data_IF_885692733036
#
_entry.id   IF_885692733036
#
_cell.length_a   1.000
_cell.length_b   1.000
_cell.length_c   1.000
_cell.angle_alpha   90.00
_cell.angle_beta   90.00
_cell.angle_gamma   90.00
#
_symmetry.space_group_name_H-M   'P 1'
#
loop_
_entity.id
_entity.type
_entity.pdbx_description
1 polymer ?
#
# COMPACT_ATOMS: atom_id res chain seq x y z
N UNK A 1 -29.04 -0.36 -9.86
CA UNK A 1 -29.25 1.19 -10.32
C UNK A 1 -28.41 2.03 -10.12
N UNK A 2 -28.63 3.64 -10.35
CA UNK A 2 -27.66 4.54 -10.37
C UNK A 2 -27.27 4.71 -8.97
N UNK A 3 -25.77 5.16 -8.68
CA UNK A 3 -25.62 5.49 -7.52
C UNK A 3 -26.14 6.84 -6.57
N UNK A 4 -26.46 7.76 -7.69
CA UNK A 4 -26.69 8.96 -7.32
C UNK A 4 -25.80 9.61 -6.97
N UNK A 5 -24.61 10.11 -7.35
CA UNK A 5 -23.23 10.74 -7.71
C UNK A 5 -23.61 12.29 -8.00
N UNK A 6 -23.06 13.03 -7.29
CA UNK A 6 -23.03 14.47 -7.84
C UNK A 6 -22.98 15.05 -9.07
N UNK A 7 -22.63 14.24 -9.94
CA UNK A 7 -21.97 14.57 -11.47
C UNK A 7 -23.73 13.87 -12.52
N UNK A 8 -23.23 15.04 -13.05
CA UNK A 8 -24.47 15.09 -14.56
C UNK A 8 -24.31 13.42 -15.26
N UNK A 9 -25.10 12.84 -15.78
CA UNK A 9 -25.15 11.99 -16.51
C UNK A 9 -25.06 10.40 -16.57
N UNK A 10 -25.05 9.99 -15.06
CA UNK A 10 -24.83 8.81 -14.68
C UNK A 10 -25.79 7.84 -15.68
N UNK A 11 -24.86 6.82 -16.27
CA UNK A 11 -25.91 5.79 -16.56
C UNK A 11 -26.06 4.40 -15.80
N UNK A 12 -27.33 4.30 -16.02
CA UNK A 12 -27.44 2.36 -15.53
C UNK A 12 -26.57 1.63 -16.37
N UNK A 13 -26.67 0.60 -15.58
CA UNK A 13 -26.06 -0.63 -15.50
C UNK A 13 -27.15 -1.52 -16.59
N UNK A 14 -26.59 -2.70 -17.33
CA UNK A 14 -27.58 -3.55 -17.91
C UNK A 14 -27.32 -4.86 -17.31
N UNK A 15 -28.21 -5.64 -16.45
CA UNK A 15 -28.18 -6.94 -15.57
C UNK A 15 -29.29 -7.53 -16.06
N UNK A 16 -29.39 -8.97 -15.84
CA UNK A 16 -30.58 -10.11 -16.13
C UNK A 16 -31.23 -10.14 -14.77
N UNK A 17 -32.76 -9.29 -14.78
CA UNK A 17 -33.79 -9.88 -14.32
C UNK A 17 -34.36 -10.94 -13.24
N UNK A 18 -34.53 -10.89 -12.04
CA UNK A 18 -34.66 -12.42 -11.83
C UNK A 18 -35.68 -13.18 -12.86
N UNK A 19 -36.56 -12.55 -13.04
CA UNK A 19 -37.35 -13.19 -13.77
C UNK A 19 -36.94 -13.78 -15.70
N UNK A 20 -35.48 -13.04 -15.84
CA UNK A 20 -34.88 -13.31 -17.14
C UNK A 20 -33.59 -14.14 -16.74
N UNK A 21 -33.54 -14.66 -15.89
CA UNK A 21 -32.08 -14.87 -15.28
C UNK A 21 -31.99 -17.22 -15.23
N UNK A 22 -31.65 -17.41 -16.45
CA UNK A 22 -31.27 -18.58 -16.40
C UNK A 22 -30.29 -18.88 -15.71
N UNK A 23 -30.18 -20.37 -16.03
CA UNK A 23 -28.72 -20.68 -15.33
C UNK A 23 -27.78 -20.23 -15.66
N UNK A 24 -27.40 -20.03 -17.13
CA UNK A 24 -26.46 -19.97 -17.51
C UNK A 24 -26.05 -18.50 -17.16
N UNK A 25 -26.73 -17.41 -17.12
CA UNK A 25 -27.01 -16.06 -16.53
C UNK A 25 -26.65 -16.29 -15.40
N UNK A 26 -27.57 -16.91 -14.79
CA UNK A 26 -26.85 -17.01 -13.19
C UNK A 26 -25.68 -17.41 -13.32
N UNK A 27 -25.32 -18.39 -13.63
CA UNK A 27 -23.86 -18.95 -13.86
C UNK A 27 -22.47 -17.78 -14.38
N UNK A 28 -22.98 -17.19 -14.79
CA UNK A 28 -22.22 -16.51 -15.91
C UNK A 28 -22.13 -14.97 -14.87
N UNK A 29 -22.86 -14.16 -14.80
CA UNK A 29 -23.41 -13.27 -14.06
C UNK A 29 -22.51 -13.70 -12.50
N UNK A 30 -22.59 -14.75 -11.77
CA UNK A 30 -21.67 -14.87 -10.90
C UNK A 30 -19.81 -14.51 -10.94
N UNK A 31 -19.45 -14.47 -12.09
CA UNK A 31 -17.87 -14.36 -12.38
C UNK A 31 -17.62 -13.10 -13.38
N UNK A 32 -18.71 -12.16 -13.20
CA UNK A 32 -18.47 -10.86 -13.60
C UNK A 32 -18.82 -10.90 -15.37
N UNK A 33 -19.31 -12.19 -16.04
CA UNK A 33 -19.84 -11.84 -17.54
C UNK A 33 -21.30 -11.74 -17.63
N UNK A 34 -22.42 -11.51 -18.44
CA UNK A 34 -23.54 -11.04 -19.04
C UNK A 34 -24.25 -10.04 -18.22
N UNK A 35 -23.32 -9.27 -17.61
CA UNK A 35 -23.75 -7.94 -16.93
C UNK A 35 -23.19 -6.22 -17.53
N UNK A 36 -23.23 -5.23 -17.54
CA UNK A 36 -22.49 -4.13 -18.13
C UNK A 36 -23.16 -3.08 -16.43
N UNK A 37 -21.75 -2.73 -15.99
CA UNK A 37 -22.26 -1.95 -14.54
C UNK A 37 -20.91 -0.58 -14.84
N UNK A 38 -21.21 0.09 -14.67
CA UNK A 38 -20.22 1.45 -14.66
C UNK A 38 -19.11 0.99 -13.73
N UNK A 39 -18.13 1.97 -13.96
CA UNK A 39 -17.05 1.90 -13.01
C UNK A 39 -17.37 2.30 -11.73
N UNK A 40 -18.12 3.49 -11.61
CA UNK A 40 -18.39 4.28 -10.46
C UNK A 40 -19.35 3.14 -9.24
N UNK A 41 -20.56 2.31 -10.32
CA UNK A 41 -21.37 1.53 -9.51
C UNK A 41 -20.59 0.06 -8.72
N UNK A 42 -19.42 -0.25 -9.91
CA UNK A 42 -18.57 -0.98 -9.50
C UNK A 42 -17.93 -1.22 -8.19
N UNK A 43 -16.79 0.19 -8.29
CA UNK A 43 -15.90 0.69 -6.70
C UNK A 43 -16.90 0.48 -5.69
N UNK A 44 -18.37 1.21 -6.24
CA UNK A 44 -19.45 1.63 -4.59
C UNK A 44 -19.48 0.10 -4.11
N UNK A 45 -20.12 -0.93 -5.27
CA UNK A 45 -20.32 -2.30 -4.53
C UNK A 45 -19.15 -3.12 -3.90
N UNK A 46 -17.67 -2.74 -4.48
CA UNK A 46 -16.64 -3.28 -4.25
C UNK A 46 -16.35 -2.28 -2.55
N UNK A 47 -16.74 -1.12 -2.54
CA UNK A 47 -16.70 -0.68 -0.56
C UNK A 47 -18.12 -1.15 0.05
N UNK A 48 -19.07 -1.40 -0.75
CA UNK A 48 -19.67 -2.21 0.61
C UNK A 48 -19.12 -3.36 0.75
N UNK A 49 -18.75 -4.21 0.49
CA UNK A 49 -18.03 -5.40 0.72
C UNK A 49 -17.53 -5.84 1.84
N UNK A 50 -16.29 -4.23 1.80
CA UNK A 50 -15.17 -4.17 2.91
C UNK A 50 -15.18 -3.08 3.29
N UNK A 51 -16.82 -2.75 3.82
CA UNK A 51 -17.18 -1.15 5.04
C UNK A 51 -18.06 -1.64 6.23
N UNK A 52 -18.25 -3.18 6.12
CA UNK A 52 -19.22 -3.44 6.82
C UNK A 52 -20.49 -3.36 6.42
N UNK A 53 -20.58 -4.10 5.25
CA UNK A 53 -21.68 -3.90 4.55
C UNK A 53 -22.43 -3.11 3.73
N UNK A 54 -22.09 -1.45 3.82
CA UNK A 54 -22.71 -0.47 4.10
C UNK A 54 -22.55 -0.31 2.61
N UNK A 55 -23.83 0.49 1.64
CA UNK A 55 -23.69 0.84 0.74
C UNK A 55 -23.92 2.30 0.74
N UNK A 56 -23.21 2.76 0.57
CA UNK A 56 -22.45 4.37 0.23
C UNK A 56 -23.56 5.44 -0.69
N UNK A 57 -23.71 6.20 -1.08
CA UNK A 57 -23.99 7.04 -1.99
C UNK A 57 -22.58 8.12 -1.87
N UNK A 58 -21.79 7.95 -3.27
CA UNK A 58 -20.51 8.30 -3.82
C UNK A 58 -20.84 10.01 -3.70
N UNK A 59 -19.74 10.87 -3.69
CA UNK A 59 -19.42 11.92 -3.86
C UNK A 59 -18.42 12.35 -4.25
N UNK A 60 -18.39 13.55 -5.05
CA UNK A 60 -16.66 14.38 -5.59
C UNK A 60 -16.41 15.41 -4.87
N UNK A 61 -18.16 16.40 -4.53
CA UNK A 61 -17.88 17.99 -4.10
C UNK A 61 -17.77 17.55 -2.47
N UNK A 62 -16.55 17.93 -1.72
CA UNK A 62 -16.46 17.85 -0.44
C UNK A 62 -17.15 19.22 0.22
N UNK A 63 -17.32 20.41 -0.41
CA UNK A 63 -18.30 21.37 0.24
C UNK A 63 -17.86 22.96 -0.72
N UNK A 64 -18.96 23.37 -0.78
CA UNK A 64 -19.47 24.35 -1.48
C UNK A 64 -19.04 25.83 -0.84
N UNK A 65 -18.49 26.87 -1.46
CA UNK A 65 -18.47 27.85 -1.21
C UNK A 65 -18.73 28.98 -1.55
N UNK A 66 -18.56 30.33 -0.97
CA UNK A 66 -19.64 31.53 -1.51
C UNK A 66 -18.53 32.18 -1.63
N UNK A 67 -18.10 33.15 -2.36
CA UNK A 67 -17.59 34.31 -2.85
C UNK A 67 -16.64 34.80 -1.95
N UNK A 68 -17.23 35.25 -0.65
CA UNK A 68 -16.42 35.31 0.69
C UNK A 68 -16.18 34.40 1.75
N UNK A 69 -15.75 32.76 0.96
CA UNK A 69 -15.22 32.07 1.62
C UNK A 69 -15.88 31.10 2.90
N UNK A 70 -17.48 31.33 3.09
CA UNK A 70 -18.02 30.85 4.02
C UNK A 70 -18.87 29.62 2.87
N UNK A 71 -18.58 28.58 3.83
CA UNK A 71 -19.14 27.26 3.89
C UNK A 71 -20.52 27.33 3.91
N UNK A 72 -21.26 27.02 2.62
CA UNK A 72 -22.74 26.78 1.99
C UNK A 72 -23.46 25.48 1.74
N UNK A 73 -22.53 24.52 1.80
CA UNK A 73 -22.92 23.33 1.81
C UNK A 73 -21.65 22.27 2.33
N UNK A 74 -22.26 21.53 3.06
CA UNK A 74 -20.78 20.70 3.40
C UNK A 74 -21.45 18.75 2.71
N UNK A 75 -20.86 18.17 2.56
CA UNK A 75 -21.02 16.96 1.69
C UNK A 75 -20.67 15.82 2.88
N UNK A 76 -21.57 15.15 3.88
CA UNK A 76 -20.99 13.97 4.52
C UNK A 76 -20.94 12.24 3.80
N UNK A 77 -20.80 11.06 4.78
CA UNK A 77 -20.85 9.96 4.48
C UNK A 77 -22.59 9.77 4.46
N UNK A 78 -23.41 9.49 3.25
CA UNK A 78 -24.82 9.27 2.97
C UNK A 78 -24.95 7.46 2.78
N UNK A 79 -25.22 6.98 3.98
CA UNK A 79 -25.66 5.48 4.03
C UNK A 79 -26.88 5.00 3.04
N UNK A 80 -26.80 4.34 1.97
CA UNK A 80 -28.19 4.23 1.60
C UNK A 80 -28.74 2.75 2.26
N UNK A 81 -28.05 2.36 2.34
CA UNK A 81 -28.35 0.62 2.92
C UNK A 81 -27.61 -0.13 3.46
N UNK A 82 -27.31 -1.35 4.42
CA UNK A 82 -26.61 -2.45 4.49
C UNK A 82 -26.72 -4.07 3.52
N UNK A 83 -26.09 -4.35 2.88
CA UNK A 83 -26.35 -5.14 1.36
C UNK A 83 -25.80 -6.46 1.56
N UNK A 84 -24.89 -6.80 3.15
CA UNK A 84 -24.30 -7.80 3.76
C UNK A 84 -24.23 -7.75 5.28
N UNK A 85 -24.04 -8.46 6.03
CA UNK A 85 -23.59 -8.19 7.37
C UNK A 85 -22.17 -7.69 7.74
N UNK A 86 -22.12 -6.95 8.85
CA UNK A 86 -20.68 -6.59 9.18
C UNK A 86 -19.88 -7.74 9.07
N UNK A 87 -20.56 -8.99 9.72
CA UNK A 87 -19.16 -10.75 9.66
C UNK A 87 -19.04 -10.71 8.21
N UNK A 88 -19.74 -10.82 7.56
CA UNK A 88 -19.82 -11.02 5.88
C UNK A 88 -18.82 -10.37 5.59
N UNK A 89 -19.08 -8.93 6.03
CA UNK A 89 -18.08 -7.88 5.10
C UNK A 89 -16.75 -7.84 5.90
N UNK A 90 -16.00 -8.33 6.93
CA UNK A 90 -14.75 -9.19 7.83
C UNK A 90 -14.08 -9.95 6.95
N UNK A 91 -15.32 -10.79 6.89
CA UNK A 91 -14.65 -12.35 6.11
C UNK A 91 -14.16 -12.10 4.80
N UNK A 92 -15.01 -11.29 3.96
CA UNK A 92 -14.22 -11.10 2.43
C UNK A 92 -13.62 -10.04 2.47
N UNK A 93 -12.64 -9.20 3.80
CA UNK A 93 -11.44 -8.61 3.65
C UNK A 93 -10.27 -10.01 4.01
N UNK A 94 -10.36 -10.41 4.82
CA UNK A 94 -9.52 -11.64 4.63
C UNK A 94 -9.77 -12.67 3.43
N UNK A 95 -10.35 -12.75 3.00
CA UNK A 95 -10.73 -13.61 1.70
C UNK A 95 -10.20 -12.66 0.41
N UNK A 96 -10.08 -11.65 0.23
CA UNK A 96 -9.49 -10.60 -0.45
C UNK A 96 -7.91 -9.97 -0.04
N UNK A 97 -7.64 -9.98 1.22
CA UNK A 97 -6.04 -9.91 1.74
C UNK A 97 -5.35 -11.22 1.10
N UNK A 98 -5.75 -12.15 0.86
CA UNK A 98 -5.72 -13.87 0.87
C UNK A 98 -5.01 -13.56 -0.63
N UNK A 99 -5.85 -12.90 -1.44
CA UNK A 99 -5.73 -12.76 -2.79
C UNK A 99 -4.63 -12.41 -3.18
N UNK A 100 -4.14 -11.35 -2.32
CA UNK A 100 -2.66 -10.69 -2.81
C UNK A 100 -1.66 -11.16 -1.87
N UNK A 101 -1.76 -12.19 -0.98
CA UNK A 101 -1.03 -12.28 -0.08
C UNK A 101 -0.13 -13.57 -0.32
N UNK A 102 -1.75 -14.37 -1.06
CA UNK A 102 -1.02 -16.03 -0.99
C UNK A 102 -0.31 -16.56 -2.24
N UNK A 103 0.31 -17.28 -2.20
CA UNK A 103 0.54 -18.12 -3.73
C UNK A 103 2.03 -17.44 -4.69
N UNK A 104 3.25 -16.23 -3.78
CA UNK A 104 4.40 -15.34 -4.25
C UNK A 104 3.74 -14.18 -4.66
N UNK A 105 2.95 -13.30 -4.40
CA UNK A 105 2.71 -12.05 -4.34
C UNK A 105 1.92 -12.13 -5.41
N UNK A 106 0.82 -11.64 -5.30
CA UNK A 106 0.56 -10.89 -6.42
C UNK A 106 1.00 -9.63 -7.00
N UNK A 107 1.10 -9.27 -8.48
CA UNK A 107 1.56 -7.80 -8.92
C UNK A 107 0.96 -6.72 -8.14
N UNK A 108 -0.28 -6.96 -7.69
CA UNK A 108 -0.52 -5.54 -5.93
C UNK A 108 0.31 -5.75 -4.77
N UNK A 109 1.05 -6.98 -4.56
CA UNK A 109 1.43 -7.00 -3.50
C UNK A 109 2.29 -6.10 -3.17
N UNK A 110 2.35 -4.82 -2.35
CA UNK A 110 3.26 -4.62 -1.78
C UNK A 110 3.89 -5.00 -0.05
N UNK A 111 5.65 -4.94 0.08
CA UNK A 111 5.89 -5.44 1.38
C UNK A 111 5.28 -4.70 2.60
N UNK A 112 5.22 -4.83 3.55
CA UNK A 112 4.91 -3.78 4.57
C UNK A 112 3.36 -3.41 4.70
N UNK A 113 2.65 -3.08 3.84
CA UNK A 113 1.19 -3.33 3.43
C UNK A 113 0.20 -4.24 3.47
N UNK A 114 -0.54 -4.35 4.59
CA UNK A 114 -2.08 -4.83 4.04
C UNK A 114 -2.77 -4.19 3.14
N UNK A 115 -2.61 -5.19 2.10
CA UNK A 115 -3.43 -4.86 0.78
C UNK A 115 -4.48 -6.12 0.38
N UNK A 116 -5.87 -5.33 0.35
CA UNK A 116 -7.02 -6.62 -0.18
C UNK A 116 -7.46 -6.11 -1.31
N UNK A 117 -7.45 -7.30 -2.72
CA UNK A 117 -7.82 -6.73 -3.98
C UNK A 117 -8.44 -8.41 -4.85
N UNK A 118 -8.82 -7.40 -5.77
CA UNK A 118 -9.34 -8.57 -6.87
C UNK A 118 -8.95 -8.24 -8.52
N UNK A 119 -8.22 -9.15 -9.03
CA UNK A 119 -8.86 -9.29 -10.63
C UNK A 119 -9.66 -9.64 -11.36
N UNK A 120 -9.44 -8.65 -11.95
CA UNK A 120 -10.75 -9.34 -13.16
C UNK A 120 -10.28 -9.13 -14.80
N UNK A 121 -10.78 -9.66 -15.40
CA UNK A 121 -10.51 -9.52 -17.18
C UNK A 121 -12.05 -10.46 -17.70
N UNK A 122 -12.73 -9.31 -18.52
CA UNK A 122 -13.93 -9.53 -19.20
C UNK A 122 -13.75 -9.29 -20.33
N UNK A 123 -14.25 -9.87 -21.09
CA UNK A 123 -14.77 -10.28 -22.78
C UNK A 123 -15.73 -9.13 -23.10
N UNK A 124 -15.00 -8.45 -24.51
CA UNK A 124 -16.19 -7.13 -24.71
C UNK A 124 -16.79 -8.28 -26.08
N UNK A 125 -17.59 -8.84 -25.49
CA UNK A 125 -18.27 -10.14 -26.36
C UNK A 125 -19.02 -9.88 -27.64
N UNK A 126 -20.02 -8.53 -27.38
CA UNK A 126 -20.56 -7.73 -28.31
C UNK A 126 -19.83 -7.00 -29.34
N UNK A 127 -18.69 -6.80 -29.25
CA UNK A 127 -17.92 -6.03 -29.79
C UNK A 127 -17.05 -6.89 -30.39
N UNK A 128 -16.76 -7.58 -30.20
CA UNK A 128 -16.22 -9.16 -30.31
C UNK A 128 -16.92 -9.37 -31.54
N UNK A 129 -18.34 -10.20 -31.51
CA UNK A 129 -18.79 -10.44 -32.87
C UNK A 129 -18.95 -9.38 -33.61
N UNK A 130 -19.41 -8.36 -33.29
CA UNK A 130 -19.53 -6.73 -34.57
C UNK A 130 -18.14 -7.37 -35.52
N UNK A 131 -17.60 -7.06 -35.02
CA UNK A 131 -15.85 -7.21 -35.65
C UNK A 131 -15.25 -8.09 -36.31
N UNK A 132 -15.88 -9.50 -35.93
CA UNK A 132 -15.52 -10.32 -36.14
C UNK A 132 -14.06 -10.65 -35.59
N UNK A 133 -13.98 -10.92 -34.26
CA UNK A 133 -12.56 -10.99 -33.71
C UNK A 133 -13.02 -11.53 -32.30
N UNK A 134 -11.94 -12.37 -31.59
CA UNK A 134 -11.97 -12.65 -30.36
C UNK A 134 -11.21 -12.48 -29.41
N UNK A 135 -10.25 -11.31 -29.31
CA UNK A 135 -9.18 -10.93 -28.44
C UNK A 135 -9.69 -9.82 -28.08
N UNK A 136 -10.77 -9.03 -27.98
CA UNK A 136 -11.20 -7.79 -26.93
C UNK A 136 -11.64 -8.08 -25.51
N UNK A 137 -10.63 -7.57 -24.93
CA UNK A 137 -10.77 -7.61 -23.43
C UNK A 137 -10.60 -6.51 -22.73
N UNK A 138 -11.23 -6.31 -21.07
CA UNK A 138 -11.05 -5.51 -20.25
C UNK A 138 -10.00 -5.72 -18.88
N UNK A 139 -9.13 -5.59 -18.89
CA UNK A 139 -8.26 -6.18 -18.22
C UNK A 139 -8.54 -5.21 -16.73
N UNK A 140 -8.93 -5.53 -15.51
CA UNK A 140 -9.03 -4.09 -14.23
C UNK A 140 -8.48 -5.27 -13.01
N UNK A 141 -8.38 -3.87 -11.88
CA UNK A 141 -8.15 -4.38 -10.55
C UNK A 141 -8.63 -3.67 -9.49
N UNK A 142 -9.46 -4.49 -8.56
CA UNK A 142 -9.80 -3.20 -7.65
C UNK A 142 -8.68 -3.36 -6.27
N UNK A 143 -7.96 -2.55 -6.08
CA UNK A 143 -7.31 -2.80 -4.75
C UNK A 143 -7.81 -1.54 -3.45
N UNK A 144 -7.88 -2.45 -2.39
CA UNK A 144 -8.33 -1.89 -1.19
C UNK A 144 -7.34 -2.04 0.14
N UNK A 145 -6.54 -0.88 1.11
CA UNK A 145 -6.09 -0.85 2.32
C UNK A 145 -6.49 0.11 3.07
N UNK A 146 -5.99 0.49 4.42
CA UNK A 146 -5.47 -1.02 5.29
C UNK A 146 -6.42 -2.58 4.64
N UNK A 147 -5.84 -3.99 4.96
CA UNK A 147 -6.75 -4.68 4.60
C UNK A 147 -7.88 -5.00 5.54
N UNK A 148 -7.98 -4.96 6.95
CA UNK A 148 -7.99 -4.63 7.99
C UNK A 148 -9.48 -3.82 8.51
N UNK A 149 -8.57 -2.47 8.28
CA UNK A 149 -9.14 -1.09 7.90
C UNK A 149 -9.41 -0.64 7.16
N UNK A 150 -10.59 -0.51 6.05
CA UNK A 150 -10.41 -0.34 4.29
C UNK A 150 -10.38 1.63 4.51
N UNK A 151 -9.24 2.39 4.28
CA UNK A 151 -9.52 4.08 4.45
C UNK A 151 -9.57 4.29 2.87
N UNK A 152 -8.78 3.45 1.42
CA UNK A 152 -8.61 3.83 0.18
C UNK A 152 -8.72 2.58 -0.41
N UNK A 153 -9.90 2.71 -1.46
CA UNK A 153 -9.82 1.56 -2.46
C UNK A 153 -10.03 2.45 -3.93
N UNK A 154 -9.57 1.64 -4.46
CA UNK A 154 -8.82 2.16 -6.49
C UNK A 154 -9.26 0.39 -7.25
N UNK A 155 -10.28 1.48 -8.27
CA UNK A 155 -10.41 0.65 -9.10
C UNK A 155 -9.82 1.17 -10.51
N UNK A 156 -8.35 0.43 -11.19
CA UNK A 156 -7.81 0.18 -12.29
C UNK A 156 -8.42 -0.47 -13.38
N UNK A 157 -9.06 0.31 -14.30
CA UNK A 157 -9.75 -0.74 -15.62
C UNK A 157 -8.63 -0.14 -16.76
N UNK A 158 -8.34 -1.39 -17.63
CA UNK A 158 -7.47 -1.36 -19.11
C UNK A 158 -8.16 -1.43 -20.12
N UNK A 159 -8.92 -0.72 -21.19
CA UNK A 159 -9.84 -1.07 -22.35
C UNK A 159 -8.88 -1.65 -23.57
N UNK A 160 -8.54 -2.94 -23.74
CA UNK A 160 -8.33 -3.07 -25.06
C UNK A 160 -6.80 -3.31 -24.97
N UNK A 161 -6.19 -3.43 -23.92
CA UNK A 161 -4.58 -3.75 -23.86
C UNK A 161 -3.86 -4.23 -25.22
N UNK A 162 -3.16 -3.68 -25.52
CA UNK A 162 -2.24 -4.02 -27.22
C UNK A 162 -1.07 -5.14 -26.53
N UNK A 163 -0.86 -4.93 -25.36
CA UNK A 163 0.64 -5.51 -24.49
C UNK A 163 0.95 -6.81 -25.05
N UNK A 164 2.10 -6.84 -25.71
CA UNK A 164 2.69 -8.34 -26.30
C UNK A 164 3.48 -8.93 -24.73
N UNK A 165 3.58 -10.33 -24.47
CA UNK A 165 4.76 -10.96 -24.42
C UNK A 165 5.86 -11.25 -24.84
N UNK A 166 7.07 -11.84 -24.72
CA UNK A 166 8.10 -12.14 -25.47
C UNK A 166 8.40 -13.69 -26.26
N UNK A 167 6.42 -14.29 -26.06
CA UNK A 167 6.35 -15.43 -27.08
C UNK A 167 4.97 -14.63 -28.08
N UNK A 168 4.91 -13.62 -28.20
CA UNK A 168 3.71 -12.92 -29.13
C UNK A 168 2.21 -12.60 -28.15
N UNK A 169 2.15 -13.43 -27.63
CA UNK A 169 0.71 -13.40 -26.91
C UNK A 169 -0.11 -12.34 -26.32
N UNK A 170 -0.96 -12.13 -26.35
CA UNK A 170 -1.47 -10.84 -25.51
C UNK A 170 -1.63 -10.66 -23.88
N UNK A 171 -1.25 -9.65 -23.86
CA UNK A 171 -0.69 -9.60 -22.46
C UNK A 171 -2.07 -8.66 -21.76
N UNK A 172 -3.18 -9.16 -21.44
CA UNK A 172 -4.83 -8.99 -21.57
C UNK A 172 -5.39 -9.08 -19.69
N UNK A 173 -4.78 -9.91 -19.46
CA UNK A 173 -5.47 -10.20 -17.48
C UNK A 173 -5.24 -9.15 -17.05
N UNK A 174 -6.25 -8.77 -15.87
CA UNK A 174 -5.93 -7.69 -15.16
C UNK A 174 -4.96 -7.86 -14.03
N UNK A 175 -4.49 -8.82 -13.34
CA UNK A 175 -3.15 -9.33 -12.40
C UNK A 175 -1.81 -8.76 -13.24
N UNK A 176 -1.77 -8.52 -14.86
CA UNK A 176 -0.84 -7.74 -15.56
C UNK A 176 -0.62 -6.84 -15.97
N UNK A 177 -1.69 -5.70 -16.05
CA UNK A 177 -2.37 -4.78 -16.61
C UNK A 177 -2.27 -3.51 -15.89
N UNK A 178 -3.39 -4.07 -14.85
CA UNK A 178 -3.74 -3.40 -13.93
C UNK A 178 -3.52 -3.43 -12.37
N UNK A 179 -2.57 -4.40 -11.68
CA UNK A 179 -2.60 -4.44 -10.87
C UNK A 179 -1.04 -4.09 -10.52
N UNK A 180 -0.34 -3.85 -11.30
CA UNK A 180 0.82 -3.06 -10.97
C UNK A 180 0.74 -1.54 -11.40
N UNK A 181 -0.43 -0.78 -12.02
CA UNK A 181 -0.73 0.57 -11.22
C UNK A 181 -1.28 0.68 -10.12
N UNK A 182 -2.15 -0.19 -9.43
CA UNK A 182 -2.29 -0.09 -7.98
C UNK A 182 -1.20 -0.44 -7.11
N UNK A 183 -0.58 -1.35 -7.31
CA UNK A 183 0.77 -1.33 -6.32
C UNK A 183 1.46 0.19 -6.48
N UNK A 184 1.91 0.88 -8.00
CA UNK A 184 2.61 2.13 -7.77
C UNK A 184 1.86 3.39 -7.18
N UNK A 185 0.37 3.19 -7.28
CA UNK A 185 -0.12 4.29 -6.72
C UNK A 185 0.04 4.05 -5.02
N UNK A 186 -0.17 2.65 -4.70
CA UNK A 186 -0.23 2.54 -2.97
C UNK A 186 0.77 2.73 -2.38
N UNK A 187 1.89 2.54 -2.95
CA UNK A 187 3.77 2.75 -2.34
C UNK A 187 3.52 4.50 -2.25
N UNK A 188 2.89 5.37 -3.25
CA UNK A 188 2.61 6.81 -2.73
C UNK A 188 1.88 7.21 -2.05
N UNK A 189 0.59 6.88 -2.37
CA UNK A 189 -0.22 7.47 -1.29
C UNK A 189 -0.69 6.84 0.15
N UNK A 190 -0.18 5.67 0.30
CA UNK A 190 -0.17 5.19 1.63
C UNK A 190 0.32 5.91 2.87
N UNK A 191 1.87 6.12 2.58
CA UNK A 191 2.72 6.95 3.23
C UNK A 191 2.06 8.60 3.18
N UNK A 192 1.65 9.05 2.33
CA UNK A 192 1.22 10.31 2.13
C UNK A 192 -0.10 10.65 3.06
N UNK A 193 -1.02 9.39 3.24
CA UNK A 193 -1.99 9.26 4.20
C UNK A 193 -2.13 9.00 5.52
N UNK A 194 -0.80 8.73 5.83
CA UNK A 194 -0.56 8.20 7.00
C UNK A 194 -0.04 6.64 7.20
N UNK A 195 -0.09 6.07 6.44
CA UNK A 195 -0.23 4.58 6.47
C UNK A 195 1.33 4.12 6.05
N UNK A 196 1.78 3.57 7.22
CA UNK A 196 3.14 3.29 6.73
C UNK A 196 3.41 1.41 6.46
N UNK A 197 4.84 1.34 6.17
CA UNK A 197 4.89 -0.25 5.76
C UNK A 197 4.97 -0.74 7.53
N UNK A 198 4.53 -1.85 7.64
CA UNK A 198 4.50 -2.97 8.99
C UNK A 198 5.35 -4.20 8.34
N UNK A 199 6.18 -4.34 8.78
CA UNK A 199 7.01 -5.78 8.54
C UNK A 199 6.95 -6.93 9.44
N UNK A 200 6.65 -7.83 8.78
CA UNK A 200 6.47 -9.26 9.86
C UNK A 200 8.63 -9.08 10.49
N UNK A 201 8.43 -10.53 11.40
CA UNK A 201 10.18 -10.30 11.60
C UNK A 201 10.84 -11.48 10.48
N UNK A 202 10.38 -12.42 9.44
CA UNK A 202 11.02 -12.74 8.18
C UNK A 202 10.64 -11.51 7.45
N UNK A 203 10.02 -10.82 7.37
CA UNK A 203 10.38 -9.75 6.34
C UNK A 203 11.41 -8.89 6.34
N UNK A 204 11.59 -8.17 7.82
CA UNK A 204 12.38 -7.95 8.52
C UNK A 204 13.87 -8.63 8.54
N UNK A 205 14.13 -9.82 8.67
CA UNK A 205 15.48 -10.38 8.26
C UNK A 205 15.62 -10.64 6.55
N UNK A 206 14.66 -10.63 6.10
CA UNK A 206 14.55 -10.48 4.46
C UNK A 206 14.89 -9.60 4.09
N UNK A 207 15.01 -8.10 4.89
CA UNK A 207 15.17 -7.02 4.08
C UNK A 207 16.22 -6.07 4.86
N UNK A 208 16.73 -7.05 6.03
CA UNK A 208 18.32 -6.60 6.30
C UNK A 208 19.35 -6.67 5.43
N UNK A 209 19.54 -5.11 5.30
CA UNK A 209 20.86 -5.06 4.13
C UNK A 209 22.00 -5.18 5.32
N UNK A 210 23.13 -6.05 5.00
CA UNK A 210 24.62 -5.73 5.40
C UNK A 210 25.05 -4.00 4.84
N UNK A 211 24.82 -3.12 5.64
CA UNK A 211 25.73 -1.90 5.39
C UNK A 211 27.42 -2.21 4.74
N UNK A 212 27.37 -1.68 3.56
CA UNK A 212 28.46 -1.59 2.75
C UNK A 212 29.34 -1.01 2.87
N UNK A 213 30.88 -1.35 3.21
CA UNK A 213 31.95 0.14 3.30
C UNK A 213 31.99 0.81 2.43
N UNK A 214 31.64 2.37 2.12
CA UNK A 214 31.87 3.08 1.29
C UNK A 214 32.80 4.12 2.10
N UNK A 215 33.39 4.28 2.74
CA UNK A 215 34.37 5.03 3.54
C UNK A 215 35.52 4.83 2.27
N UNK A 216 36.06 6.17 1.89
CA UNK A 216 37.34 6.31 0.90
C UNK A 216 36.96 5.83 -0.21
N UNK A 217 35.58 5.81 -0.53
CA UNK A 217 34.86 6.06 -1.91
C UNK A 217 34.87 7.29 -2.39
N UNK A 218 34.60 7.72 -3.90
CA UNK A 218 33.68 8.67 -3.80
C UNK A 218 32.63 9.05 -3.74
N UNK A 219 32.07 10.36 -3.70
CA UNK A 219 30.60 10.40 -3.06
C UNK A 219 29.89 9.73 -4.48
N UNK A 220 30.01 9.78 -5.16
CA UNK A 220 29.52 9.46 -6.85
C UNK A 220 29.35 7.80 -6.56
N UNK A 221 30.59 7.05 -6.16
CA UNK A 221 30.32 5.43 -6.38
C UNK A 221 29.68 5.18 -4.78
N UNK A 222 30.05 6.09 -3.86
CA UNK A 222 29.02 5.60 -2.89
C UNK A 222 27.75 5.69 -2.66
N UNK A 223 27.08 6.84 -3.46
CA UNK A 223 25.86 6.88 -3.47
C UNK A 223 25.11 5.57 -4.81
N UNK A 224 25.75 5.25 -5.33
CA UNK A 224 25.51 4.16 -6.20
C UNK A 224 25.26 3.08 -6.02
N UNK A 225 26.54 2.88 -5.04
CA UNK A 225 26.46 1.36 -4.10
C UNK A 225 25.65 1.05 -3.10
N UNK A 226 24.90 2.38 -2.45
CA UNK A 226 23.53 2.82 -1.36
C UNK A 226 22.26 2.44 -3.07
N UNK A 227 22.48 3.07 -3.45
CA UNK A 227 20.81 3.08 -4.50
C UNK A 227 20.75 1.65 -5.42
N UNK A 228 21.89 0.92 -5.53
CA UNK A 228 21.66 -0.58 -5.98
C UNK A 228 21.34 -1.57 -4.67
N UNK A 229 21.54 -1.16 -2.89
CA UNK A 229 21.09 -2.11 -2.36
C UNK A 229 19.66 -1.40 -1.51
N UNK A 230 19.11 -0.11 -2.22
CA UNK A 230 18.03 0.08 -2.17
C UNK A 230 18.34 1.23 -1.00
N UNK A 231 19.44 1.33 -0.23
CA UNK A 231 19.35 2.74 0.85
C UNK A 231 19.59 4.13 0.67
N UNK A 232 18.87 4.26 1.78
CA UNK A 232 18.71 6.03 1.72
C UNK A 232 20.20 6.59 2.00
N UNK A 233 20.44 7.71 1.52
CA UNK A 233 21.63 8.29 2.18
C UNK A 233 21.36 9.85 2.33
N UNK A 234 22.49 10.79 3.34
CA UNK A 234 22.47 11.69 3.38
C UNK A 234 23.83 12.41 3.89
N UNK A 235 24.28 13.19 2.90
CA UNK A 235 26.07 13.48 3.48
C UNK A 235 25.52 14.92 3.63
N UNK A 236 26.78 14.76 4.87
CA UNK A 236 27.71 16.12 5.43
C UNK A 236 28.68 16.39 5.26
N UNK A 237 28.91 17.60 4.85
CA UNK A 237 29.96 18.46 4.13
C UNK A 237 30.22 18.61 2.81
N UNK A 238 30.96 19.05 1.94
CA UNK A 238 31.13 19.60 1.22
C UNK A 238 32.87 18.51 -0.34
N UNK A 239 33.36 17.99 0.02
CA UNK A 239 33.86 17.36 -0.25
C UNK A 239 33.62 15.76 -1.03
N UNK A 240 34.25 15.24 -2.09
CA UNK A 240 34.35 14.49 -2.85
C UNK A 240 34.14 13.01 -2.57
N UNK A 241 34.84 12.98 -1.65
CA UNK A 241 34.78 11.60 -1.11
C UNK A 241 34.72 11.23 0.70
N UNK A 242 33.90 9.99 0.44
CA UNK A 242 33.42 9.48 1.53
C UNK A 242 34.78 8.88 2.99
N UNK A 243 34.54 10.25 3.99
CA UNK A 243 35.59 10.29 4.91
C UNK A 243 35.25 9.05 5.96
N UNK A 244 34.23 9.33 6.26
CA UNK A 244 33.17 7.91 7.49
C UNK A 244 31.03 7.67 7.10
N UNK A 245 31.18 6.77 7.50
CA UNK A 245 30.08 6.78 7.66
C UNK A 245 29.40 6.29 8.79
N UNK A 246 27.78 6.65 9.17
CA UNK A 246 26.59 6.01 9.98
C UNK A 246 25.72 5.38 9.33
N UNK A 247 25.37 3.91 9.78
CA UNK A 247 26.22 2.95 10.07
C UNK A 247 27.48 2.34 10.11
N UNK A 248 28.21 2.31 10.60
CA UNK A 248 29.60 1.60 10.02
C UNK A 248 29.21 0.15 9.38
N UNK A 249 30.23 0.05 8.46
CA UNK A 249 29.96 -1.51 7.56
C UNK A 249 29.87 -2.21 8.65
N UNK A 250 29.07 -3.28 7.79
CA UNK A 250 28.55 -4.54 8.64
C UNK A 250 27.26 -4.51 9.41
N UNK A 251 27.42 -3.30 9.87
CA UNK A 251 26.00 -2.99 10.90
C UNK A 251 24.82 -3.66 10.01
N UNK A 252 23.55 -4.65 9.99
CA UNK A 252 22.56 -4.71 9.78
C UNK A 252 21.23 -3.38 9.86
N UNK A 253 20.52 -3.50 8.71
CA UNK A 253 20.01 -1.92 8.86
C UNK A 253 18.69 -2.72 8.09
N UNK A 254 16.84 -1.84 8.11
CA UNK A 254 16.37 -2.36 7.06
C UNK A 254 16.57 -1.82 5.83
N UNK A 255 15.60 -2.32 4.81
CA UNK A 255 16.20 -2.20 3.14
C UNK A 255 15.17 -0.48 3.31
N UNK A 256 15.99 0.31 2.20
CA UNK A 256 15.35 1.85 2.69
C UNK A 256 16.27 2.28 4.15
N UNK A 257 16.81 1.77 4.66
CA UNK A 257 17.21 2.17 6.25
C UNK A 257 18.59 3.57 5.44
N UNK A 258 18.70 4.47 6.46
CA UNK A 258 19.33 5.70 6.14
C UNK A 258 20.77 5.49 6.58
N UNK A 259 21.79 5.78 5.55
CA UNK A 259 23.25 6.06 5.90
C UNK A 259 23.98 7.31 5.58
N UNK A 260 24.05 7.56 6.95
CA UNK A 260 24.99 9.13 6.63
C UNK A 260 26.33 9.19 5.83
N UNK A 261 26.70 9.78 5.21
CA UNK A 261 28.07 10.24 4.76
C UNK A 261 28.85 11.13 4.98
N UNK A 262 29.45 10.95 6.03
CA UNK A 262 30.48 12.25 6.41
C UNK A 262 32.21 12.68 4.86
N UNK A 263 32.11 13.72 4.22
CA UNK A 263 33.05 13.73 3.35
C UNK A 263 34.07 14.90 3.86
N UNK A 264 34.41 15.54 5.00
CA UNK A 264 35.58 16.20 5.27
C UNK A 264 35.92 15.48 6.95
N UNK A 265 37.08 15.50 7.33
CA UNK A 265 37.62 15.39 8.71
C UNK A 265 37.31 16.69 9.48
N UNK A 266 36.48 16.40 10.97
CA UNK A 266 36.22 16.98 11.70
C UNK A 266 34.47 18.14 11.34
N UNK A 267 34.26 17.46 10.80
CA UNK A 267 32.87 18.02 10.82
C UNK A 267 31.92 17.43 12.21
N UNK A 268 31.46 18.72 12.25
CA UNK A 268 30.87 18.52 13.92
C UNK A 268 29.38 17.20 13.43
N UNK A 269 29.98 16.07 14.14
CA UNK A 269 28.62 15.32 13.97
C UNK A 269 27.27 15.74 14.57
N UNK A 270 26.22 15.20 13.30
CA UNK A 270 24.91 15.65 13.82
C UNK A 270 24.50 14.29 14.98
N UNK A 271 24.11 15.03 16.08
CA UNK A 271 22.91 14.30 16.86
C UNK A 271 21.79 14.06 17.14
N UNK A 272 21.14 13.38 17.35
CA UNK A 272 19.78 13.45 17.70
C UNK A 272 19.62 12.50 18.73
N UNK A 273 18.17 13.10 19.71
CA UNK A 273 18.38 12.31 21.10
C UNK A 273 16.89 11.06 20.87
N UNK A 274 17.64 9.96 21.31
CA UNK A 274 17.07 8.71 20.93
C UNK A 274 15.41 9.17 22.02
N UNK A 275 14.72 8.94 20.89
CA UNK A 275 13.16 9.21 21.60
C UNK A 275 12.36 8.04 22.73
N UNK A 276 11.43 7.94 23.29
CA UNK A 276 10.92 7.19 23.93
C UNK A 276 9.80 6.25 23.57
N UNK A 277 10.60 4.93 23.20
CA UNK A 277 9.70 3.87 22.44
C UNK A 277 8.97 3.15 23.28
N UNK A 278 9.03 3.39 24.64
CA UNK A 278 8.48 1.97 25.30
C UNK A 278 7.04 2.08 25.64
N UNK A 279 6.28 0.59 25.46
CA UNK A 279 5.24 0.47 25.41
C UNK A 279 4.45 1.17 24.35
N UNK A 280 4.73 1.43 22.68
CA UNK A 280 4.37 1.76 21.56
C UNK A 280 4.32 0.26 20.52
N UNK A 281 3.55 0.07 20.02
CA UNK A 281 3.33 -0.92 19.30
C UNK A 281 4.73 -0.65 17.74
N UNK A 282 4.97 -1.86 17.29
CA UNK A 282 6.02 -2.04 16.44
C UNK A 282 6.35 -1.30 15.34
N UNK A 283 4.54 -0.97 14.44
CA UNK A 283 4.75 0.41 13.84
C UNK A 283 5.02 1.88 14.40
N UNK A 284 4.61 2.36 15.74
CA UNK A 284 4.76 3.81 16.46
C UNK A 284 6.60 3.50 16.53
N UNK A 285 7.18 2.60 16.95
CA UNK A 285 8.56 2.87 17.29
C UNK A 285 8.88 3.16 15.75
N UNK A 286 9.00 2.36 14.80
CA UNK A 286 9.50 2.34 13.44
C UNK A 286 9.28 4.24 13.05
N UNK A 287 8.02 5.07 13.21
CA UNK A 287 7.68 5.75 13.02
C UNK A 287 8.51 6.93 13.67
N UNK A 288 8.36 6.89 15.25
CA UNK A 288 9.32 7.62 15.72
C UNK A 288 10.41 7.54 15.82
N UNK A 289 11.41 6.72 15.39
CA UNK A 289 12.78 6.59 15.48
C UNK A 289 13.06 7.25 13.86
N UNK A 290 12.40 6.58 12.94
CA UNK A 290 12.69 7.28 11.54
C UNK A 290 12.24 9.24 11.14
N UNK A 291 11.16 9.45 12.23
CA UNK A 291 10.94 10.98 12.56
C UNK A 291 12.33 11.58 12.61
N UNK A 292 13.11 10.89 13.22
CA UNK A 292 14.32 11.74 14.00
C UNK A 292 15.64 11.36 13.50
N UNK A 293 15.52 10.93 12.09
CA UNK A 293 17.01 9.68 11.42
C UNK A 293 17.32 8.75 11.70
N UNK A 294 16.48 8.16 13.02
CA UNK A 294 17.09 6.53 13.40
C UNK A 294 16.61 5.86 13.11
N UNK A 295 17.84 4.65 12.53
CA UNK A 295 17.41 3.78 11.86
C UNK A 295 16.97 2.55 13.02
N UNK A 296 15.42 2.27 12.84
CA UNK A 296 14.59 0.78 13.93
C UNK A 296 15.59 -0.12 13.23
N UNK A 297 15.87 -1.21 14.35
CA UNK A 297 15.99 -2.68 13.72
C UNK A 297 15.29 -3.02 15.29
N UNK A 298 14.32 -4.52 15.04
CA UNK A 298 13.69 -5.21 15.79
C UNK A 298 14.54 -5.92 16.36
N UNK A 299 14.71 -6.42 17.45
CA UNK A 299 15.23 -7.10 18.60
C UNK A 299 14.43 -8.45 18.67
N UNK A 300 14.87 -9.15 19.89
CA UNK A 300 14.22 -10.40 19.92
C UNK A 300 12.72 -9.80 21.04
N UNK A 301 12.00 -10.80 20.18
CA UNK A 301 10.30 -10.34 20.80
C UNK A 301 9.29 -11.18 20.11
N UNK A 302 7.80 -10.58 20.34
CA UNK A 302 7.17 -11.28 20.03
C UNK A 302 6.15 -10.65 18.70
N UNK A 303 6.77 -9.46 17.94
CA UNK A 303 6.82 -8.56 17.07
C UNK A 303 5.30 -8.89 16.36
N UNK A 304 5.26 -10.25 15.77
CA UNK A 304 4.30 -10.31 15.03
C UNK A 304 2.97 -10.61 15.56
N UNK A 305 2.82 -10.24 17.35
CA UNK A 305 1.09 -10.27 17.86
C UNK A 305 0.51 -9.24 17.78
N UNK A 306 -0.82 -8.98 17.18
CA UNK A 306 -1.43 -8.00 17.70
C UNK A 306 -1.59 -7.28 19.06
N UNK A 307 -0.96 -6.51 19.43
CA UNK A 307 -0.49 -6.21 21.07
C UNK A 307 0.75 -6.47 21.25
N UNK A 308 1.52 -6.57 20.70
CA UNK A 308 3.48 -6.45 21.15
C UNK A 308 3.51 -5.08 21.03
N UNK A 309 4.41 -4.57 22.50
CA UNK A 309 4.36 -3.52 22.48
C UNK A 309 5.78 -3.47 23.15
N UNK A 310 6.74 -2.35 22.63
CA UNK A 310 8.28 -2.60 22.90
C UNK A 310 8.52 -2.34 24.35
N UNK A 311 9.27 -3.12 25.17
CA UNK A 311 9.70 -3.28 26.52
C UNK A 311 11.26 -2.82 26.29
N UNK A 312 11.91 -2.75 25.24
CA UNK A 312 13.09 -2.37 25.72
C UNK A 312 13.73 -1.71 24.36
N UNK A 313 14.78 -1.03 24.93
CA UNK A 313 15.80 -0.34 23.76
C UNK A 313 17.01 -0.17 24.07
N UNK A 314 17.89 -0.92 23.09
CA UNK A 314 19.67 -0.73 23.54
C UNK A 314 20.06 1.07 23.91
N UNK A 315 19.28 2.39 23.29
CA UNK A 315 19.68 3.11 24.11
C UNK A 315 18.58 3.56 24.51
N UNK A 316 19.32 4.39 26.01
CA UNK A 316 18.17 5.14 26.75
C UNK A 316 17.58 6.15 26.35
N UNK A 317 15.94 6.86 26.47
CA UNK A 317 15.66 8.05 26.18
C UNK A 317 16.49 8.99 26.21
N UNK A 318 16.76 10.21 25.40
CA UNK A 318 17.40 11.76 25.67
C UNK A 318 18.78 10.98 25.12
N UNK A 319 19.30 10.04 25.09
CA UNK A 319 20.70 9.40 25.01
C UNK A 319 20.59 10.33 23.22
N UNK A 320 21.83 10.83 23.52
CA UNK A 320 22.55 11.75 21.65
C UNK A 320 23.45 10.61 21.14
N UNK A 321 22.72 10.15 19.99
CA UNK A 321 23.22 9.32 18.86
C UNK A 321 23.16 10.03 17.80
N UNK A 322 24.72 9.78 16.85
CA UNK A 322 24.68 10.32 15.87
C UNK A 322 23.57 9.95 14.61
N UNK A 323 23.13 10.78 13.87
CA UNK A 323 22.09 10.71 13.30
C UNK A 323 22.61 9.52 12.24
N UNK A 324 21.66 8.71 11.71
CA UNK A 324 21.53 7.52 10.93
C UNK A 324 21.81 6.19 12.39
N UNK A 325 21.53 6.23 13.59
CA UNK A 325 22.14 5.32 13.96
C UNK A 325 21.11 3.95 14.32
N UNK A 326 21.57 3.20 14.26
CA UNK A 326 20.40 1.71 14.46
C UNK A 326 20.52 1.69 15.84
N UNK A 327 19.02 1.95 16.22
CA UNK A 327 18.28 1.12 17.40
C UNK A 327 17.79 0.34 17.53
N UNK A 328 18.03 -0.71 18.33
CA UNK A 328 17.53 -2.01 18.61
C UNK A 328 15.92 -1.87 19.32
N UNK A 329 15.43 -2.72 19.40
CA UNK A 329 14.08 -2.40 20.38
C UNK A 329 13.55 -3.51 20.10
N UNK A 330 12.90 -4.28 21.20
CA UNK A 330 12.47 -5.66 21.61
C UNK A 330 10.80 -5.53 22.42
N UNK A 331 10.14 -6.14 21.48
CA UNK A 331 9.03 -6.27 21.22
C UNK A 331 8.13 -7.61 22.93
N UNK A 332 7.16 -7.59 23.57
CA UNK A 332 6.53 -8.61 24.20
C UNK A 332 5.22 -8.19 23.99
N UNK A 333 4.01 -9.05 24.23
CA UNK A 333 3.03 -9.44 24.40
C UNK A 333 2.52 -8.55 26.09
N UNK A 334 1.31 -7.60 26.33
CA UNK A 334 1.33 -7.21 27.79
C UNK A 334 0.18 -8.19 27.98
N UNK A 335 0.13 -9.56 28.68
CA UNK A 335 -0.73 -10.37 29.63
C UNK A 335 -1.94 -9.68 29.91
N UNK A 336 -2.90 -9.66 29.35
CA UNK A 336 -4.10 -9.47 29.89
C UNK A 336 -4.42 -10.66 30.88
N UNK A 337 -3.84 -10.10 32.17
CA UNK A 337 -4.64 -10.46 33.78
C UNK A 337 -5.36 -10.18 33.99
#
# INVERSE_FOLDING_TARGET
EPTGIDLPGEAAGLYYTEEQMGIVELASSSFGQSNTVTPIQMITAYAATINGGYLLQPYVVSKVVDNNGNIIETKERTVRRQVISEETSAQMRQVLESVVNNNGGSNAYIKGYRIGGKSGTSQKLKKNTELGVDNLYVGSYVGFAPADDPEIIMLCMVDEPQGRDHNGAQVYYGSLVAAPVISAVFKEALPYLGYYPEYTEEELAALDVTVPSVEGQTLEAATKTLDNLELRYYTIGNGDTVVSQVPSRSSSIPRNGKVVLYTEENLDTEYVAVPDVLGRTVSEVNELLTSVNINFKAGDGATEHAGAVAYQQNYLEGTLVPVGTVVEVSFRVKDEG
#
